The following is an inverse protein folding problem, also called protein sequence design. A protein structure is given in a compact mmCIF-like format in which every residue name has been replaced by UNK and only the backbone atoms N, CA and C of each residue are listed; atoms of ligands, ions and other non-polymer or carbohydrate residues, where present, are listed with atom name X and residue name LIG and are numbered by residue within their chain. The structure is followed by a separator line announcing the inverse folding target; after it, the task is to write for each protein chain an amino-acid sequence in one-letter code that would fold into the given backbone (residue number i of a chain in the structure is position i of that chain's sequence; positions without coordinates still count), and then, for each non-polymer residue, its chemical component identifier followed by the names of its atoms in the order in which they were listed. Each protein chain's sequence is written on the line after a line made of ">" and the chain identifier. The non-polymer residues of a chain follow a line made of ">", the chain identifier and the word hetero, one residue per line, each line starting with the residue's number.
data_IF_118478762068
#
_entry.id   IF_118478762068
#
_cell.length_a   1.000
_cell.length_b   1.000
_cell.length_c   1.000
_cell.angle_alpha   90.00
_cell.angle_beta   90.00
_cell.angle_gamma   90.00
#
_symmetry.space_group_name_H-M   'P 1'
#
loop_
_entity.id
_entity.type
_entity.pdbx_description
1 polymer ?
#
# COMPACT_ATOMS: atom_id res chain seq x y z
N UNK A 1 2.05 -17.29 7.26
CA UNK A 1 1.76 -15.72 7.47
C UNK A 1 0.45 -15.04 7.12
N UNK A 2 -0.10 -14.96 6.38
CA UNK A 2 -1.92 -15.38 5.75
C UNK A 2 -2.47 -16.40 6.82
N UNK A 3 -2.18 -17.24 7.07
CA UNK A 3 -3.34 -17.96 7.71
C UNK A 3 -2.91 -17.51 9.46
N UNK A 4 -2.13 -17.27 10.08
CA UNK A 4 -2.27 -17.16 11.18
C UNK A 4 -2.44 -15.13 11.39
N UNK A 5 -3.02 -14.78 10.53
CA UNK A 5 -2.86 -13.22 11.04
C UNK A 5 -4.86 -13.14 10.45
N UNK A 6 -5.44 -14.52 9.80
CA UNK A 6 -6.52 -14.75 9.71
C UNK A 6 -6.93 -15.19 11.31
N UNK A 7 -6.60 -16.24 11.76
CA UNK A 7 -6.54 -16.54 13.17
C UNK A 7 -6.86 -15.35 13.82
N UNK A 8 -5.36 -15.07 14.09
CA UNK A 8 -6.00 -13.51 14.86
C UNK A 8 -7.13 -12.60 14.96
N UNK A 9 -6.96 -12.30 13.68
CA UNK A 9 -8.45 -11.68 13.45
C UNK A 9 -9.52 -12.01 13.68
N UNK A 10 -9.70 -12.88 13.55
CA UNK A 10 -10.92 -13.81 13.98
C UNK A 10 -11.08 -14.13 15.50
N UNK A 11 -10.24 -14.27 16.38
CA UNK A 11 -10.23 -13.75 17.40
C UNK A 11 -10.28 -12.58 18.28
N UNK A 12 -10.05 -11.42 17.67
CA UNK A 12 -10.24 -10.17 17.56
C UNK A 12 -11.44 -9.84 17.64
N UNK A 13 -12.17 -9.95 16.39
CA UNK A 13 -13.41 -9.80 15.97
C UNK A 13 -14.37 -10.60 17.40
N UNK A 14 -14.26 -11.44 17.56
CA UNK A 14 -14.90 -12.68 18.71
C UNK A 14 -14.68 -12.04 20.13
N UNK A 15 -13.80 -11.46 20.45
CA UNK A 15 -13.23 -10.90 21.59
C UNK A 15 -14.30 -8.90 21.45
N UNK A 16 -13.79 -8.27 20.51
CA UNK A 16 -15.03 -7.38 20.12
C UNK A 16 -16.56 -7.66 19.95
N UNK A 17 -16.86 -8.74 19.70
CA UNK A 17 -18.62 -9.13 19.97
C UNK A 17 -18.80 -9.18 21.77
N UNK A 18 -18.00 -9.95 22.33
CA UNK A 18 -18.17 -10.09 23.49
C UNK A 18 -18.47 -9.30 24.44
N UNK A 19 -16.83 -8.21 24.37
CA UNK A 19 -17.01 -7.39 24.61
C UNK A 19 -18.21 -6.32 24.46
N UNK A 20 -18.77 -6.02 23.41
CA UNK A 20 -20.18 -5.36 23.09
C UNK A 20 -21.10 -5.95 23.90
N UNK A 21 -21.39 -6.87 23.72
CA UNK A 21 -22.57 -7.76 24.51
C UNK A 21 -22.46 -7.60 26.13
N UNK A 22 -21.44 -7.46 26.26
CA UNK A 22 -20.68 -7.18 28.36
C UNK A 22 -21.26 -5.89 28.20
N UNK A 23 -20.93 -5.23 27.35
CA UNK A 23 -20.89 -3.61 27.91
C UNK A 23 -22.45 -2.82 27.24
N UNK A 24 -22.98 -3.75 26.83
CA UNK A 24 -24.61 -3.13 26.42
C UNK A 24 -25.44 -2.23 27.06
N UNK A 25 -25.42 -2.71 28.07
CA UNK A 25 -26.07 -1.68 29.23
C UNK A 25 -25.44 -0.32 28.90
N UNK A 26 -24.15 0.13 29.54
CA UNK A 26 -23.13 1.14 29.12
C UNK A 26 -23.28 1.93 27.69
N UNK A 27 -23.43 1.15 26.38
CA UNK A 27 -23.53 1.17 24.92
C UNK A 27 -24.72 2.02 24.71
N UNK A 28 -25.92 1.60 25.75
CA UNK A 28 -26.90 2.05 25.82
C UNK A 28 -27.58 3.16 25.96
N UNK A 29 -26.54 3.66 27.31
CA UNK A 29 -26.22 5.54 27.76
C UNK A 29 -26.33 6.42 27.06
N UNK A 30 -27.12 7.31 26.67
CA UNK A 30 -27.16 8.56 25.80
C UNK A 30 -26.46 9.32 26.56
N UNK A 31 -25.49 10.19 25.44
CA UNK A 31 -24.17 10.84 25.92
C UNK A 31 -24.43 12.07 24.81
N UNK A 32 -24.37 13.37 25.75
CA UNK A 32 -24.18 14.26 25.10
C UNK A 32 -22.37 14.99 24.60
N UNK A 33 -22.05 15.09 23.96
CA UNK A 33 -20.88 15.62 23.61
C UNK A 33 -21.06 17.17 23.49
N UNK A 34 -20.26 17.46 24.39
CA UNK A 34 -19.58 19.17 24.39
C UNK A 34 -17.98 19.56 23.85
N UNK A 35 -18.58 20.37 22.66
CA UNK A 35 -17.08 20.81 22.38
C UNK A 35 -17.18 22.35 22.66
N UNK A 36 -16.65 22.39 23.47
CA UNK A 36 -16.28 23.87 24.18
C UNK A 36 -15.22 24.37 23.40
N UNK A 37 -15.44 25.37 22.54
CA UNK A 37 -14.37 25.97 22.05
C UNK A 37 -14.37 27.64 22.65
N UNK A 38 -13.33 28.08 23.14
CA UNK A 38 -12.86 29.02 24.11
C UNK A 38 -13.71 30.42 23.20
N UNK A 39 -14.49 30.40 22.07
CA UNK A 39 -15.29 31.31 21.14
C UNK A 39 -16.57 30.97 21.23
N UNK A 40 -16.76 29.47 21.10
CA UNK A 40 -18.07 28.55 20.50
C UNK A 40 -17.99 27.50 21.38
N UNK A 41 -19.11 27.39 22.39
CA UNK A 41 -19.85 26.25 22.72
C UNK A 41 -20.73 25.34 21.71
N UNK A 42 -20.17 24.27 21.17
CA UNK A 42 -21.17 22.83 20.47
C UNK A 42 -21.41 22.23 21.12
N UNK A 43 -23.06 22.24 21.16
CA UNK A 43 -23.49 20.43 22.22
C UNK A 43 -24.23 19.98 21.44
N UNK A 44 -23.87 18.59 21.29
CA UNK A 44 -24.87 17.56 20.25
C UNK A 44 -25.63 17.62 20.96
N UNK A 45 -26.60 16.75 20.21
CA UNK A 45 -28.59 16.29 20.66
C UNK A 45 -27.76 14.75 21.46
N UNK A 46 -28.57 14.69 22.39
CA UNK A 46 -28.14 13.23 23.07
C UNK A 46 -27.87 11.82 22.05
N UNK A 47 -26.85 11.13 22.07
CA UNK A 47 -26.45 10.37 21.31
C UNK A 47 -26.14 8.98 22.03
N UNK A 48 -26.66 7.99 21.48
CA UNK A 48 -26.08 6.57 22.42
C UNK A 48 -25.04 6.52 21.80
N UNK A 49 -24.30 6.13 23.16
CA UNK A 49 -22.62 5.68 23.08
C UNK A 49 -22.41 4.63 21.93
N UNK A 50 -22.92 3.91 21.75
CA UNK A 50 -23.07 2.35 20.85
C UNK A 50 -23.16 3.63 19.28
N UNK A 51 -23.57 4.23 18.79
CA UNK A 51 -23.58 4.96 17.51
C UNK A 51 -22.28 5.64 17.61
N UNK A 52 -21.68 6.46 18.39
CA UNK A 52 -20.44 6.91 18.40
C UNK A 52 -19.23 6.08 18.33
N UNK A 53 -19.56 4.67 19.05
CA UNK A 53 -18.28 3.56 18.79
C UNK A 53 -18.15 3.22 17.39
N UNK A 54 -19.86 2.86 16.67
CA UNK A 54 -20.10 2.53 15.67
C UNK A 54 -19.29 3.45 14.57
N UNK A 55 -19.75 4.65 14.45
CA UNK A 55 -18.98 5.95 13.77
C UNK A 55 -17.74 5.56 13.60
N UNK A 56 -17.22 5.79 15.08
CA UNK A 56 -15.41 5.73 15.31
C UNK A 56 -14.66 3.96 14.60
N UNK A 57 -15.36 3.29 14.95
CA UNK A 57 -14.82 2.49 14.36
C UNK A 57 -15.31 2.08 12.50
N UNK A 58 -16.60 2.84 12.20
CA UNK A 58 -16.21 3.08 10.54
C UNK A 58 -15.52 4.08 10.20
N UNK A 59 -14.82 4.88 10.57
CA UNK A 59 -13.99 5.99 10.20
C UNK A 59 -12.73 5.51 10.08
N UNK A 60 -12.29 4.44 11.13
CA UNK A 60 -11.45 3.58 11.32
C UNK A 60 -10.76 3.02 10.08
N UNK A 61 -12.25 1.83 9.52
CA UNK A 61 -11.92 1.04 8.66
C UNK A 61 -12.05 1.89 7.26
N UNK A 62 -12.68 3.33 7.24
CA UNK A 62 -12.60 3.83 6.16
C UNK A 62 -11.34 4.52 5.47
N UNK A 63 -10.51 5.14 6.98
CA UNK A 63 -9.25 5.37 7.08
C UNK A 63 -8.21 4.60 6.52
N UNK A 64 -8.75 3.56 6.73
CA UNK A 64 -7.58 2.21 6.47
C UNK A 64 -7.73 1.81 5.40
N UNK A 65 -8.90 1.80 5.00
CA UNK A 65 -9.48 1.61 3.44
C UNK A 65 -8.88 2.21 2.40
N UNK A 66 -8.54 3.18 2.72
CA UNK A 66 -8.31 4.58 1.71
C UNK A 66 -6.68 4.46 1.68
N UNK A 67 -6.13 4.62 2.96
CA UNK A 67 -5.07 3.96 2.79
C UNK A 67 -4.40 3.33 2.11
N UNK A 68 -5.05 1.89 2.23
CA UNK A 68 -4.33 0.57 1.41
C UNK A 68 -4.86 0.61 0.12
N UNK A 69 -5.89 1.63 -0.36
CA UNK A 69 -5.99 1.89 -1.76
C UNK A 69 -5.07 2.69 -2.25
N UNK A 70 -4.78 3.66 -1.45
CA UNK A 70 -3.81 4.50 -1.62
C UNK A 70 -2.32 3.98 -2.74
N UNK A 71 -2.01 3.07 -1.28
CA UNK A 71 -0.76 2.03 -1.40
C UNK A 71 -0.46 0.92 -2.65
N UNK A 72 -1.69 0.71 -3.03
CA UNK A 72 -2.02 -0.03 -3.85
C UNK A 72 -1.87 0.27 -4.97
N UNK A 73 -2.37 1.75 -5.37
CA UNK A 73 -1.70 2.26 -6.36
C UNK A 73 -0.46 2.88 -6.69
N UNK A 74 0.43 3.33 -5.55
CA UNK A 74 1.82 3.32 -5.69
C UNK A 74 2.38 2.00 -6.35
N UNK A 75 2.57 1.12 -5.59
CA UNK A 75 2.68 -0.59 -5.87
C UNK A 75 2.48 -0.44 -7.30
N UNK A 76 1.15 -0.56 -7.84
CA UNK A 76 0.92 -0.48 -9.11
C UNK A 76 2.24 0.28 -10.31
N UNK A 77 2.48 1.78 -9.74
CA UNK A 77 3.19 2.41 -10.62
C UNK A 77 4.77 1.91 -10.60
N UNK A 78 5.26 1.93 -9.52
CA UNK A 78 6.48 1.45 -8.90
C UNK A 78 6.08 -0.21 -10.04
N UNK A 79 5.36 -0.73 -10.39
CA UNK A 79 5.92 -2.59 -10.46
C UNK A 79 5.94 -1.90 -12.26
N UNK A 80 5.41 -1.02 -12.46
CA UNK A 80 5.45 -0.62 -14.20
C UNK A 80 6.36 -0.13 -14.28
N UNK A 81 6.91 1.18 -13.60
CA UNK A 81 8.64 1.44 -13.46
C UNK A 81 9.60 0.68 -13.58
N UNK A 82 9.58 -0.44 -12.79
CA UNK A 82 10.48 -1.71 -12.66
C UNK A 82 10.50 -2.36 -13.86
N UNK A 83 8.98 -2.68 -14.35
CA UNK A 83 9.35 -3.63 -15.87
C UNK A 83 9.96 -3.09 -17.19
N UNK A 84 9.78 -1.50 -16.95
CA UNK A 84 9.67 -0.91 -17.97
C UNK A 84 11.68 -0.94 -18.03
N UNK A 85 12.22 -0.47 -16.67
CA UNK A 85 13.49 -0.17 -16.46
C UNK A 85 14.17 -2.00 -16.93
N UNK A 86 13.62 -2.66 -16.33
CA UNK A 86 14.27 -4.65 -16.76
C UNK A 86 14.22 -4.71 -18.02
N UNK A 87 13.48 -3.78 -19.17
CA UNK A 87 13.31 -4.46 -20.40
C UNK A 87 14.54 -3.47 -21.03
N UNK A 88 14.83 -2.50 -20.55
CA UNK A 88 15.86 -1.57 -21.10
C UNK A 88 17.19 -1.48 -20.82
N UNK A 89 17.44 -2.50 -19.46
CA UNK A 89 18.73 -3.21 -19.33
C UNK A 89 18.80 -4.19 -19.95
N UNK A 90 17.97 -5.08 -20.13
CA UNK A 90 17.84 -6.33 -21.14
C UNK A 90 18.15 -5.86 -22.38
N UNK A 91 17.98 -5.12 -23.04
CA UNK A 91 17.99 -4.20 -24.52
C UNK A 91 19.51 -4.13 -24.47
N UNK A 92 20.15 -3.38 -23.32
CA UNK A 92 21.17 -3.05 -23.07
C UNK A 92 22.37 -3.90 -23.17
N UNK A 93 21.84 -5.00 -22.26
CA UNK A 93 22.87 -6.20 -22.45
C UNK A 93 22.64 -7.00 -23.50
N UNK A 94 21.78 -6.78 -24.58
CA UNK A 94 21.82 -7.60 -25.64
C UNK A 94 22.89 -6.76 -26.82
N UNK A 95 22.67 -5.45 -26.51
CA UNK A 95 23.58 -4.44 -27.81
C UNK A 95 24.96 -4.63 -27.31
N UNK A 96 25.11 -4.32 -25.72
CA UNK A 96 26.41 -4.68 -25.44
C UNK A 96 27.05 -5.74 -26.00
N UNK A 97 26.32 -7.05 -25.56
CA UNK A 97 26.92 -8.50 -26.23
C UNK A 97 26.95 -8.30 -27.72
N UNK A 98 26.08 -7.79 -28.39
CA UNK A 98 26.31 -8.43 -30.07
C UNK A 98 26.86 -6.85 -30.84
N UNK A 99 27.63 -5.88 -30.06
CA UNK A 99 28.37 -4.79 -30.10
C UNK A 99 30.30 -5.77 -30.17
N UNK A 100 30.16 -6.53 -29.01
CA UNK A 100 30.98 -7.40 -28.44
C UNK A 100 31.87 -8.36 -30.12
N UNK A 101 31.32 -8.87 -30.61
CA UNK A 101 31.50 -9.34 -31.93
C UNK A 101 32.19 -8.37 -33.40
N UNK A 102 31.88 -7.35 -32.93
CA UNK A 102 32.52 -6.00 -33.85
C UNK A 102 33.54 -5.41 -33.77
N UNK A 103 33.81 -5.48 -32.70
CA UNK A 103 35.52 -4.71 -32.02
C UNK A 103 36.51 -5.56 -32.11
N UNK A 104 36.34 -6.45 -32.59
CA UNK A 104 37.17 -7.99 -33.07
C UNK A 104 37.58 -8.39 -34.40
N UNK A 105 36.27 -7.48 -35.41
CA UNK A 105 37.11 -7.34 -36.66
C UNK A 105 37.30 -6.19 -36.93
N UNK A 106 37.96 -5.88 -36.77
CA UNK A 106 39.17 -4.32 -37.37
C UNK A 106 39.78 -5.75 -38.60
N UNK A 107 39.86 -4.80 -39.98
CA UNK A 107 40.53 -5.39 -40.78
C UNK A 107 42.05 -5.48 -40.66
N UNK A 108 42.79 -6.78 -40.96
CA UNK A 108 43.84 -6.77 -40.82
C UNK A 108 44.34 -5.98 -42.13
N UNK A 109 45.40 -5.07 -42.07
CA UNK A 109 45.68 -4.60 -43.66
C UNK A 109 47.00 -5.39 -44.16
N UNK A 110 46.19 -5.44 -45.24
CA UNK A 110 46.47 -6.28 -46.66
C UNK A 110 47.98 -5.64 -46.84
N UNK A 111 49.03 -6.78 -46.47
CA UNK A 111 50.56 -6.65 -47.10
C UNK A 111 50.34 -6.93 -48.60
N UNK A 112 50.52 -6.02 -49.41
CA UNK A 112 50.65 -6.09 -50.83
C UNK A 112 51.86 -7.12 -50.71
N UNK A 113 52.37 -8.19 -51.87
CA UNK A 113 52.86 -9.09 -52.10
C UNK A 113 54.41 -7.84 -53.20
N UNK A 114 55.42 -8.13 -51.99
CA UNK A 114 56.54 -7.59 -53.17
C UNK A 114 56.77 -8.45 -53.92
N UNK A 115 56.67 -7.91 -55.47
CA UNK A 115 57.63 -8.55 -56.44
C UNK A 115 59.07 -8.16 -57.00
N UNK A 116 59.67 -9.43 -56.82
CA UNK A 116 61.26 -9.70 -57.29
C UNK A 116 61.37 -10.60 -57.17
#
# INVERSE_FOLDING_TARGET
>A
MRFVKVIFSTVIVLLGIVFIIENLEVLKHPVSLKLDLYVATFQSPDVYLWVLVLFSFFLGVFTTSLYGLYELYQQRQTIRQLRHNLEILAKEIRQANATAPASAAAPEPQIAPRSE
#
